data_IF_285177750223
#
_entry.id   IF_285177750223
#
_cell.length_a   1.000
_cell.length_b   1.000
_cell.length_c   1.000
_cell.angle_alpha   90.00
_cell.angle_beta   90.00
_cell.angle_gamma   90.00
#
_symmetry.space_group_name_H-M   'P 1'
#
loop_
_entity.id
_entity.type
_entity.pdbx_description
1 polymer ?
#
# COMPACT_ATOMS: atom_id res chain seq x y z
N UNK A 1 -10.07 -4.70 1.94
CA UNK A 1 -10.38 -5.55 0.88
C UNK A 1 -10.67 -4.89 -0.51
N UNK A 2 -11.62 -4.17 -0.83
CA UNK A 2 -11.97 -4.01 -1.92
C UNK A 2 -10.70 -3.30 -3.41
N UNK A 3 -9.96 -2.07 -2.40
CA UNK A 3 -8.90 -1.89 -2.85
C UNK A 3 -8.12 -2.88 -4.02
N UNK A 4 -7.88 -4.05 -3.46
CA UNK A 4 -6.81 -4.45 -4.09
C UNK A 4 -7.62 -5.65 -4.89
N UNK A 5 -8.82 -5.78 -4.61
CA UNK A 5 -9.72 -6.50 -6.31
C UNK A 5 -10.21 -5.39 -7.53
N UNK A 6 -9.92 -4.03 -7.01
CA UNK A 6 -10.27 -3.08 -7.82
C UNK A 6 -9.08 -3.09 -9.26
N UNK A 7 -7.70 -3.90 -8.75
CA UNK A 7 -6.51 -3.87 -9.59
C UNK A 7 -6.84 -4.80 -10.79
N UNK A 8 -7.79 -5.42 -10.99
CA UNK A 8 -8.26 -6.42 -12.26
C UNK A 8 -8.64 -5.43 -13.38
N UNK A 9 -9.01 -4.21 -13.33
CA UNK A 9 -9.43 -3.33 -13.65
C UNK A 9 -8.24 -2.65 -14.63
N UNK A 10 -7.11 -2.88 -14.02
CA UNK A 10 -6.14 -2.26 -14.26
C UNK A 10 -5.34 -2.52 -15.54
N UNK A 11 -4.83 -2.49 -16.50
CA UNK A 11 -4.29 -2.58 -17.66
C UNK A 11 -3.24 -1.50 -18.15
N UNK A 12 -2.14 -2.78 -18.28
CA UNK A 12 -1.23 -2.14 -18.87
C UNK A 12 -0.41 -1.54 -19.95
N UNK A 13 -1.55 -2.54 -21.09
CA UNK A 13 -1.59 -1.79 -22.15
C UNK A 13 -3.12 -2.05 -23.01
N UNK A 14 -2.88 -1.29 -23.74
CA UNK A 14 -4.35 -1.44 -24.89
C UNK A 14 -4.42 -2.75 -25.37
N UNK A 15 -5.83 -3.19 -25.50
CA UNK A 15 -5.94 -4.35 -26.29
C UNK A 15 -5.60 -3.99 -27.90
N UNK A 16 -6.02 -3.09 -28.42
CA UNK A 16 -5.32 -2.61 -29.80
C UNK A 16 -3.76 -3.06 -30.54
N UNK A 17 -3.10 -2.67 -28.91
CA UNK A 17 -1.48 -2.67 -29.17
C UNK A 17 -0.94 -3.83 -29.05
N UNK A 18 -1.75 -4.74 -27.69
CA UNK A 18 -1.34 -5.65 -27.82
C UNK A 18 -1.66 -7.08 -28.68
N UNK A 19 -2.70 -6.33 -29.81
CA UNK A 19 -2.50 -7.66 -30.55
C UNK A 19 -1.59 -7.45 -31.79
N UNK A 20 -1.46 -5.65 -31.94
CA UNK A 20 -0.68 -5.64 -32.90
C UNK A 20 1.16 -5.94 -33.00
N UNK A 21 1.39 -6.67 -31.33
CA UNK A 21 2.90 -6.82 -30.78
C UNK A 21 2.47 -8.18 -29.98
N UNK A 22 2.23 -9.03 -30.33
CA UNK A 22 2.06 -10.59 -29.66
C UNK A 22 3.50 -10.88 -29.16
N UNK A 23 4.53 -10.43 -29.29
CA UNK A 23 5.84 -10.45 -28.78
C UNK A 23 5.69 -9.98 -27.09
N UNK A 24 4.83 -9.19 -26.50
CA UNK A 24 4.32 -8.88 -25.63
C UNK A 24 4.01 -9.79 -24.87
N UNK A 25 3.06 -10.49 -25.38
CA UNK A 25 2.45 -11.69 -24.72
C UNK A 25 3.54 -13.15 -24.44
N UNK A 26 4.11 -13.37 -25.61
CA UNK A 26 5.47 -13.93 -25.15
C UNK A 26 6.37 -13.92 -23.84
N UNK A 27 6.37 -12.93 -23.61
CA UNK A 27 7.01 -12.50 -21.76
C UNK A 27 6.32 -12.86 -21.06
N UNK A 28 4.77 -13.01 -21.28
CA UNK A 28 3.99 -13.10 -19.98
C UNK A 28 3.98 -14.97 -19.73
N UNK A 29 4.25 -15.65 -20.64
CA UNK A 29 4.11 -17.16 -20.17
C UNK A 29 5.82 -17.12 -20.11
N UNK A 30 6.50 -16.57 -19.99
CA UNK A 30 8.07 -16.94 -19.55
C UNK A 30 7.86 -17.30 -17.71
N UNK A 31 6.55 -16.66 -17.20
CA UNK A 31 6.43 -16.64 -15.89
C UNK A 31 7.54 -16.01 -14.95
N UNK A 32 8.29 -15.11 -15.80
CA UNK A 32 9.42 -13.81 -15.04
C UNK A 32 8.66 -13.15 -13.90
N UNK A 33 7.37 -12.91 -14.09
CA UNK A 33 6.89 -11.68 -13.28
C UNK A 33 6.32 -12.69 -12.03
N UNK A 34 6.00 -13.73 -11.68
CA UNK A 34 5.97 -14.60 -10.79
C UNK A 34 6.32 -15.22 -10.52
N UNK A 35 8.17 -15.27 -10.09
CA UNK A 35 8.83 -15.82 -9.68
C UNK A 35 9.24 -16.02 -7.94
N UNK A 36 9.92 -17.09 -8.12
CA UNK A 36 10.32 -16.66 -6.18
C UNK A 36 11.06 -15.29 -5.90
N UNK A 37 11.98 -15.33 -6.84
CA UNK A 37 12.55 -14.02 -6.58
C UNK A 37 11.63 -12.42 -6.07
N UNK A 38 10.46 -12.45 -6.97
CA UNK A 38 9.72 -11.50 -6.76
C UNK A 38 8.54 -11.35 -5.58
N UNK A 39 8.51 -12.72 -5.54
CA UNK A 39 7.50 -13.44 -3.72
C UNK A 39 8.31 -13.05 -2.60
N UNK A 40 9.77 -14.05 -2.63
CA UNK A 40 10.31 -13.90 -1.30
C UNK A 40 10.81 -11.59 -1.49
N UNK A 41 11.18 -10.62 -2.27
CA UNK A 41 11.17 -9.28 -2.02
C UNK A 41 9.75 -9.03 -1.43
N UNK A 42 8.66 -9.20 -2.05
CA UNK A 42 7.32 -8.87 -1.52
C UNK A 42 7.06 -9.27 0.09
N UNK A 43 8.04 -10.39 0.26
CA UNK A 43 7.93 -10.98 1.68
C UNK A 43 8.69 -10.04 2.81
N UNK A 44 9.76 -9.86 2.23
CA UNK A 44 10.25 -8.87 2.85
C UNK A 44 9.66 -7.40 2.88
N UNK A 45 9.66 -7.41 2.13
CA UNK A 45 8.79 -5.54 2.11
C UNK A 45 7.57 -6.03 3.09
N UNK A 46 7.39 -6.68 3.23
CA UNK A 46 5.59 -6.84 4.31
C UNK A 46 6.52 -7.04 5.70
N UNK A 47 7.39 -7.78 5.88
CA UNK A 47 8.00 -8.04 7.43
C UNK A 47 9.08 -6.65 7.57
N UNK A 48 9.40 -5.84 6.72
CA UNK A 48 9.69 -4.15 7.04
C UNK A 48 8.19 -3.93 7.74
N UNK A 49 7.64 -3.50 6.77
CA UNK A 49 6.47 -2.61 7.01
C UNK A 49 5.58 -3.08 8.17
N UNK A 50 5.29 -4.55 8.61
CA UNK A 50 4.90 -4.52 9.36
C UNK A 50 5.62 -4.21 10.75
N UNK A 51 7.15 -4.60 10.56
CA UNK A 51 8.17 -4.62 11.68
C UNK A 51 8.30 -3.07 11.75
N UNK A 52 8.34 -1.94 10.77
CA UNK A 52 8.54 -0.67 11.27
C UNK A 52 7.43 -0.15 11.95
N UNK A 53 5.86 -0.15 11.27
CA UNK A 53 4.72 -0.03 11.66
C UNK A 53 4.29 -0.55 13.57
N UNK A 54 4.81 -1.83 13.66
CA UNK A 54 4.55 -2.32 14.37
C UNK A 54 5.52 -1.64 16.02
N UNK A 55 7.02 -1.70 15.59
CA UNK A 55 8.03 -1.39 16.35
C UNK A 55 7.64 -0.15 17.09
N UNK A 56 7.55 1.33 16.03
CA UNK A 56 8.33 2.27 16.06
C UNK A 56 6.29 2.82 16.99
N UNK A 57 4.93 1.94 16.58
CA UNK A 57 4.11 2.79 17.43
C UNK A 57 3.97 2.34 18.71
N UNK A 58 4.79 1.34 19.15
CA UNK A 58 5.34 0.94 20.38
C UNK A 58 6.17 1.82 21.37
N UNK A 59 7.78 2.39 20.34
CA UNK A 59 8.37 2.97 20.62
C UNK A 59 7.67 4.77 21.05
N UNK A 60 6.79 5.13 20.02
CA UNK A 60 6.57 6.67 19.90
C UNK A 60 5.25 6.94 21.07
N UNK A 61 4.53 5.67 21.40
CA UNK A 61 3.15 5.74 22.43
C UNK A 61 3.67 4.70 23.33
N UNK A 62 3.24 4.07 24.07
CA UNK A 62 3.17 3.46 25.07
C UNK A 62 2.66 1.50 24.57
N UNK A 63 3.49 0.38 25.14
CA UNK A 63 3.42 -0.79 25.07
C UNK A 63 2.04 -1.28 25.46
N UNK A 64 1.41 -1.90 24.57
CA UNK A 64 0.08 -2.57 24.86
C UNK A 64 -1.19 -1.37 25.30
N UNK A 65 -0.74 0.17 24.94
CA UNK A 65 -1.84 0.79 25.20
C UNK A 65 -2.78 1.30 24.28
N UNK A 66 -4.30 1.45 24.12
CA UNK A 66 -5.51 2.18 23.40
C UNK A 66 -4.67 2.90 22.18
N UNK A 67 -3.68 4.36 22.72
CA UNK A 67 -2.95 4.87 21.69
C UNK A 67 -2.16 3.81 20.69
N UNK A 68 -1.04 2.75 21.14
CA UNK A 68 -0.57 2.52 20.39
C UNK A 68 -1.31 1.48 19.07
N UNK A 69 -2.52 0.83 19.51
CA UNK A 69 -3.37 0.31 18.98
C UNK A 69 -3.40 1.36 18.13
N UNK A 70 -4.08 2.48 18.17
CA UNK A 70 -5.14 3.14 17.10
C UNK A 70 -3.87 3.89 16.07
N UNK A 71 -2.56 3.91 16.66
CA UNK A 71 -1.55 4.71 15.64
C UNK A 71 -1.12 3.48 14.85
N UNK A 72 -1.02 2.20 15.47
CA UNK A 72 -0.40 1.22 14.95
C UNK A 72 -1.65 0.41 13.23
N UNK A 73 -2.52 0.78 13.67
CA UNK A 73 -4.19 0.17 12.81
C UNK A 73 -4.47 1.29 12.19
N UNK A 74 -4.35 2.45 12.19
CA UNK A 74 -4.39 3.46 11.31
C UNK A 74 -3.17 3.90 10.00
N UNK A 75 -2.24 3.52 10.99
CA UNK A 75 -0.81 3.95 9.62
C UNK A 75 -1.02 2.10 8.89
N UNK A 76 -1.06 1.18 9.46
CA UNK A 76 -1.64 0.11 8.69
C UNK A 76 -2.78 0.17 7.50
N UNK A 77 -3.81 0.62 8.00
CA UNK A 77 -4.72 0.76 7.03
C UNK A 77 -4.29 1.87 5.75
N UNK A 78 -3.57 3.18 6.08
CA UNK A 78 -3.11 4.17 4.95
C UNK A 78 -2.09 3.65 4.28
N UNK A 79 -0.93 2.43 5.07
CA UNK A 79 0.20 1.89 4.28
C UNK A 79 -0.56 1.49 2.99
N UNK A 80 -1.60 0.37 3.84
CA UNK A 80 -2.23 -0.83 2.62
C UNK A 80 -2.69 0.03 1.50
N UNK A 81 -3.23 0.70 1.37
CA UNK A 81 -4.20 2.17 0.46
C UNK A 81 -3.15 2.77 -0.46
N UNK A 82 -1.88 2.82 0.12
CA UNK A 82 -1.29 3.71 -0.19
C UNK A 82 -0.45 2.56 -1.19
N UNK A 83 -0.08 1.88 -0.82
CA UNK A 83 0.36 1.05 -1.64
C UNK A 83 0.10 -0.17 -2.52
N UNK A 84 -1.41 -0.02 -2.46
CA UNK A 84 -2.04 -0.07 -3.67
C UNK A 84 -2.29 0.78 -4.74
N UNK A 85 -2.27 2.42 -4.65
CA UNK A 85 -2.40 3.46 -4.87
C UNK A 85 -1.51 3.48 -6.12
N UNK A 86 -0.16 3.21 -5.45
CA UNK A 86 1.10 2.99 -5.77
C UNK A 86 1.34 1.62 -7.11
N UNK A 87 0.40 1.25 -6.87
CA UNK A 87 0.26 -0.05 -8.12
C UNK A 87 -0.21 -0.12 -9.41
N UNK A 88 -1.00 0.55 -8.96
CA UNK A 88 -2.28 1.15 -10.60
C UNK A 88 -1.24 2.25 -11.27
N UNK A 89 -1.30 1.60 -12.58
CA UNK A 89 -0.37 2.15 -13.71
C UNK A 89 -1.97 2.78 -14.42
N UNK A 90 -2.93 2.47 -14.37
CA UNK A 90 -3.87 2.83 -14.96
C UNK A 90 -5.39 3.17 -14.27
N UNK A 91 -5.53 4.96 -14.51
CA UNK A 91 -6.79 5.01 -13.20
C UNK A 91 -8.68 4.59 -13.98
N UNK A 92 -8.94 3.36 -13.06
CA UNK A 92 -10.32 3.47 -13.69
C UNK A 92 -11.33 3.74 -12.71
N UNK A 93 -12.31 4.82 -12.52
CA UNK A 93 -12.63 5.15 -11.50
C UNK A 93 -13.45 4.43 -10.68
N UNK A 94 -13.59 3.31 -10.84
CA UNK A 94 -13.89 2.54 -9.90
C UNK A 94 -12.73 1.75 -8.67
N UNK A 95 -11.68 2.12 -9.09
CA UNK A 95 -10.50 2.39 -8.14
C UNK A 95 -10.45 3.49 -7.41
N UNK A 96 -10.86 4.97 -8.04
CA UNK A 96 -10.50 5.66 -7.01
C UNK A 96 -11.68 5.88 -5.83
N UNK A 97 -13.04 4.96 -6.30
CA UNK A 97 -14.08 4.92 -5.31
C UNK A 97 -14.13 3.90 -4.13
N UNK A 98 -12.98 2.63 -4.52
CA UNK A 98 -12.74 1.83 -3.30
C UNK A 98 -11.85 2.19 -2.86
N UNK A 99 -10.63 3.13 -3.24
CA UNK A 99 -9.54 3.29 -2.58
C UNK A 99 -10.40 4.31 -1.51
N UNK A 100 -11.00 5.49 -1.85
CA UNK A 100 -12.02 6.45 -1.14
C UNK A 100 -12.91 5.85 -0.31
N UNK A 101 -13.47 5.00 -0.68
CA UNK A 101 -14.80 4.30 0.12
C UNK A 101 -14.24 4.18 0.97
N UNK A 102 -12.95 2.89 0.71
CA UNK A 102 -12.40 2.24 2.37
C UNK A 102 -12.03 3.21 2.87
N UNK A 103 -11.05 4.02 2.67
CA UNK A 103 -10.93 5.11 3.94
C UNK A 103 -12.23 5.73 4.68
N UNK A 104 -12.52 6.12 3.98
CA UNK A 104 -14.16 6.94 4.49
C UNK A 104 -14.71 5.93 5.25
N UNK A 105 -15.34 4.84 4.67
CA UNK A 105 -15.43 3.54 5.74
C UNK A 105 -14.63 3.53 7.31
N UNK A 106 -13.49 3.29 7.55
CA UNK A 106 -12.70 3.37 8.04
C UNK A 106 -12.73 4.70 8.80
N UNK A 107 -12.60 5.72 8.47
CA UNK A 107 -12.94 7.05 9.24
C UNK A 107 -14.11 7.61 10.06
N UNK A 108 -15.54 6.73 9.23
CA UNK A 108 -16.21 6.77 9.63
C UNK A 108 -17.08 5.66 11.12
N UNK A 109 -16.01 4.50 10.92
CA UNK A 109 -16.04 3.58 11.67
C UNK A 109 -15.27 3.90 13.37
N UNK A 110 -13.85 4.87 13.42
CA UNK A 110 -13.55 5.53 14.07
C UNK A 110 -14.23 5.92 15.53
N UNK A 111 -15.56 6.46 15.91
CA UNK A 111 -16.13 6.83 16.74
C UNK A 111 -16.69 6.24 17.45
N UNK A 112 -17.37 4.69 16.60
CA UNK A 112 -17.56 3.79 17.20
C UNK A 112 -16.51 2.44 17.75
N UNK A 113 -15.76 2.82 17.58
CA UNK A 113 -14.16 1.66 18.55
C UNK A 113 -13.62 2.94 19.87
N UNK A 114 -14.42 3.16 20.62
CA UNK A 114 -14.50 3.55 22.40
C UNK A 114 -13.54 2.67 22.88
N UNK A 115 -14.13 1.52 22.44
CA UNK A 115 -13.62 0.43 23.56
C UNK A 115 -11.94 -0.19 23.14
N UNK A 116 -11.87 0.03 22.19
CA UNK A 116 -9.97 -0.29 21.78
C UNK A 116 -9.54 1.21 21.44
N UNK A 117 -9.54 2.61 20.99
CA UNK A 117 -9.21 3.21 20.94
C UNK A 117 -9.26 4.46 21.73
N UNK A 118 -8.23 5.22 22.14
CA UNK A 118 -7.96 6.64 22.79
C UNK A 118 -8.73 7.78 21.60
N UNK A 119 -10.13 7.62 21.81
CA UNK A 119 -10.64 8.82 21.01
C UNK A 119 -10.37 10.04 21.14
N UNK A 120 -10.08 10.55 22.51
CA UNK A 120 -9.52 11.64 22.51
C UNK A 120 -8.03 12.33 21.86
N UNK A 121 -7.32 10.92 22.17
CA UNK A 121 -5.81 10.75 21.45
C UNK A 121 -5.74 11.34 20.09
N UNK A 122 -6.79 10.28 19.60
CA UNK A 122 -7.19 10.65 17.92
C UNK A 122 -6.86 11.62 17.07
N UNK A 123 -7.96 12.80 18.16
CA UNK A 123 -7.57 14.11 17.43
C UNK A 123 -6.64 15.10 17.95
N UNK A 124 -5.85 14.64 18.71
CA UNK A 124 -4.71 15.33 18.85
C UNK A 124 -4.06 15.75 18.05
N UNK A 125 -3.07 16.62 17.93
CA UNK A 125 -1.62 16.84 16.49
C UNK A 125 -1.06 15.55 17.02
N UNK A 126 -0.02 15.42 18.52
CA UNK A 126 0.08 13.91 19.10
C UNK A 126 -0.37 12.81 17.99
N UNK A 127 -1.10 12.58 17.96
CA UNK A 127 -1.75 11.47 16.81
C UNK A 127 -1.57 11.42 15.62
N UNK A 128 -1.48 12.93 14.86
CA UNK A 128 -1.55 13.16 13.42
C UNK A 128 0.24 12.99 13.25
N UNK A 129 1.07 13.60 14.18
CA UNK A 129 2.74 13.39 13.46
C UNK A 129 3.40 12.06 13.58
N UNK A 130 2.40 11.23 14.77
CA UNK A 130 3.09 9.71 14.56
C UNK A 130 2.46 9.01 13.49
N UNK A 131 1.15 9.30 13.24
CA UNK A 131 1.10 8.41 12.38
C UNK A 131 1.36 8.80 11.14
N UNK A 132 1.79 10.47 10.75
CA UNK A 132 2.74 10.90 9.60
C UNK A 132 4.18 9.43 9.55
N UNK A 133 4.94 10.13 10.75
CA UNK A 133 6.14 9.57 10.67
C UNK A 133 6.25 8.42 10.67
N UNK A 134 5.26 7.33 11.09
CA UNK A 134 5.47 5.97 10.60
C UNK A 134 5.04 5.97 9.43
N UNK A 135 4.24 6.59 9.20
CA UNK A 135 3.56 6.43 7.71
C UNK A 135 4.92 6.38 7.00
N UNK A 136 5.57 7.53 6.60
CA UNK A 136 6.52 7.87 6.15
C UNK A 136 7.66 7.21 6.11
N UNK A 137 7.95 6.57 6.83
CA UNK A 137 9.24 5.28 7.28
C UNK A 137 9.22 3.98 7.07
N UNK A 138 7.47 3.85 6.58
CA UNK A 138 7.11 2.30 6.40
C UNK A 138 6.75 2.52 5.04
N UNK A 139 6.47 3.77 4.23
CA UNK A 139 6.35 3.71 2.38
C UNK A 139 7.20 4.06 1.86
N UNK A 140 8.02 4.99 2.49
CA UNK A 140 9.45 5.78 1.26
C UNK A 140 10.01 4.55 1.06
N UNK A 141 11.14 3.55 1.81
CA UNK A 141 11.70 2.79 1.02
C UNK A 141 11.57 2.03 0.79
N UNK A 142 10.62 1.22 0.88
CA UNK A 142 9.80 0.04 0.00
C UNK A 142 9.62 1.20 -1.84
N UNK A 143 8.82 2.22 -1.84
CA UNK A 143 8.65 3.05 -3.11
C UNK A 143 9.72 3.41 -3.67
N UNK A 144 10.70 4.07 -2.85
CA UNK A 144 12.54 3.81 -3.50
C UNK A 144 12.82 3.10 -4.34
N UNK A 145 13.00 1.91 -3.14
CA UNK A 145 13.13 0.58 -3.76
C UNK A 145 12.87 0.47 -5.65
N UNK A 146 11.32 0.61 -5.51
CA UNK A 146 10.63 0.58 -6.66
C UNK A 146 10.71 1.21 -7.95
N UNK A 147 11.06 2.48 -7.37
CA UNK A 147 11.37 3.46 -8.43
C UNK A 147 12.83 3.33 -9.18
N UNK A 148 13.94 3.15 -8.11
CA UNK A 148 15.23 3.25 -8.72
C UNK A 148 15.17 1.57 -9.52
N UNK A 149 14.56 0.53 -9.16
CA UNK A 149 14.59 -0.42 -9.82
C UNK A 149 13.59 -0.09 -11.22
N UNK A 150 12.68 0.74 -11.24
CA UNK A 150 12.05 1.00 -12.78
C UNK A 150 12.82 1.61 -13.66
N UNK A 151 13.71 2.57 -12.96
CA UNK A 151 14.91 3.88 -13.37
C UNK A 151 15.63 2.46 -13.90
N UNK A 152 16.51 1.41 -13.35
CA UNK A 152 17.51 1.35 -14.11
C UNK A 152 17.13 -0.03 -14.69
N UNK A 153 16.29 -0.50 -14.85
CA UNK A 153 15.71 -1.66 -15.82
C UNK A 153 13.93 -0.98 -16.37
N UNK A 154 13.79 -0.47 -16.97
CA UNK A 154 12.80 -0.14 -17.48
C UNK A 154 12.01 -1.27 -17.96
N UNK A 155 11.06 -1.60 -17.99
CA UNK A 155 9.70 -2.73 -18.70
C UNK A 155 10.42 -2.59 -19.58
N UNK A 156 10.24 -3.62 -20.82
CA UNK A 156 9.92 -4.14 -22.69
C UNK A 156 9.18 -3.07 -22.80
N UNK A 157 7.41 -2.75 -22.48
CA UNK A 157 6.82 -1.96 -23.23
C UNK A 157 7.28 -0.63 -23.31
N UNK A 158 8.23 -0.13 -22.41
CA UNK A 158 8.91 1.38 -22.39
C UNK A 158 10.10 1.76 -23.89
N UNK A 159 10.44 0.21 -23.91
CA UNK A 159 11.68 0.86 -24.97
C UNK A 159 10.77 0.25 -26.51
#
# INVERSE_FOLDING_TARGET
>A
MAPVFSLVLDKDVDEKLANLYPELYKELTTGASLSYRTFFVWVFVSIYQGGMIQGLSQILTEVDGPRMVAVSFTVLVLNELCMVAFEVTTWHPMMIFSLVGTLLLYLGSIPFLGGYFDLKFIITWGFVWRVLAISAISLIPPYAGKLIRRAIKPPSYRK
#
